data_IF_237131535493
#
_entry.id   IF_237131535493
#
_cell.length_a   1.000
_cell.length_b   1.000
_cell.length_c   1.000
_cell.angle_alpha   90.00
_cell.angle_beta   90.00
_cell.angle_gamma   90.00
#
_symmetry.space_group_name_H-M   'P 1'
#
loop_
_entity.id
_entity.type
_entity.pdbx_description
1 polymer ?
#
# COMPACT_ATOMS: atom_id res chain seq x y z
N UNK A 1 -0.23 73.21 -44.99
CA UNK A 1 -0.72 72.55 -43.57
C UNK A 1 -0.02 71.11 -43.56
N UNK A 2 0.30 70.15 -42.78
CA UNK A 2 0.79 68.91 -42.60
C UNK A 2 0.43 68.79 -41.26
N UNK A 3 -0.89 67.61 -41.64
CA UNK A 3 -1.40 67.40 -40.24
C UNK A 3 -0.75 65.54 -40.00
N UNK A 4 0.36 65.09 -39.09
CA UNK A 4 0.90 64.00 -38.52
C UNK A 4 -0.15 63.55 -37.94
N UNK A 5 -0.41 62.07 -38.18
CA UNK A 5 -1.11 61.64 -37.28
C UNK A 5 -0.17 60.43 -36.09
N UNK A 6 -0.49 60.84 -35.09
CA UNK A 6 0.08 59.46 -34.04
C UNK A 6 -0.68 58.47 -34.14
N UNK A 7 -0.03 57.32 -34.15
CA UNK A 7 -0.33 56.30 -34.22
C UNK A 7 -0.12 55.79 -32.77
N UNK A 8 -0.96 55.59 -31.94
CA UNK A 8 -1.22 55.30 -30.69
C UNK A 8 -0.98 53.31 -30.99
N UNK A 9 0.45 53.03 -30.45
CA UNK A 9 0.69 51.08 -30.26
C UNK A 9 0.20 50.98 -28.73
N UNK A 10 -1.28 50.32 -28.70
CA UNK A 10 -1.48 49.83 -27.66
C UNK A 10 -0.79 48.44 -27.38
N UNK A 11 0.28 48.43 -26.77
CA UNK A 11 0.72 47.02 -26.45
C UNK A 11 -0.14 46.52 -25.19
N UNK A 12 -0.87 45.24 -26.14
CA UNK A 12 -1.34 44.19 -25.14
C UNK A 12 -0.56 42.99 -24.66
N UNK A 13 -0.13 43.85 -23.67
CA UNK A 13 0.84 42.70 -22.32
C UNK A 13 -0.55 41.52 -22.16
N UNK A 14 -0.25 40.65 -22.77
CA UNK A 14 -1.76 39.65 -22.65
C UNK A 14 -0.27 38.98 -21.64
N UNK A 15 -0.91 38.78 -20.30
CA UNK A 15 -0.39 38.16 -18.86
C UNK A 15 -0.37 36.84 -18.89
N UNK A 16 0.54 36.13 -19.64
CA UNK A 16 0.26 34.39 -19.37
C UNK A 16 0.17 34.15 -17.81
N UNK A 17 -1.26 34.26 -17.07
CA UNK A 17 -1.39 33.92 -15.89
C UNK A 17 -1.36 32.37 -16.07
N UNK A 18 -0.20 32.25 -15.57
CA UNK A 18 0.32 30.60 -15.24
C UNK A 18 -0.92 30.42 -14.09
N UNK A 19 -1.45 29.81 -14.51
CA UNK A 19 -2.48 29.00 -13.49
C UNK A 19 -1.47 27.99 -12.63
N UNK A 20 -1.41 28.57 -11.64
CA UNK A 20 -0.37 27.95 -10.41
C UNK A 20 -1.50 27.03 -10.13
N UNK A 21 -1.34 25.55 -10.42
CA UNK A 21 -2.11 24.48 -9.62
C UNK A 21 -1.60 24.62 -8.04
N UNK A 22 -2.82 24.37 -7.75
CA UNK A 22 -2.69 24.37 -6.35
C UNK A 22 -2.74 22.98 -5.60
N UNK A 23 -1.56 22.77 -4.69
CA UNK A 23 -1.12 21.51 -4.82
C UNK A 23 -2.42 20.69 -3.70
N UNK A 24 -2.36 19.04 -4.13
CA UNK A 24 -3.41 18.64 -3.49
C UNK A 24 -3.33 18.62 -2.33
N UNK A 25 -2.95 19.22 -1.83
CA UNK A 25 -2.72 19.27 -0.12
C UNK A 25 -3.71 20.68 0.19
N UNK A 26 -3.84 21.90 -0.98
CA UNK A 26 -4.64 22.69 -0.68
C UNK A 26 -5.89 22.94 -0.75
N UNK A 27 -5.97 21.66 -1.55
CA UNK A 27 -7.58 20.84 -2.29
C UNK A 27 -8.28 20.79 -1.00
N UNK A 28 -7.19 19.61 -0.02
CA UNK A 28 -7.61 18.46 0.57
C UNK A 28 -8.07 19.52 1.92
N UNK A 29 -7.71 20.16 2.33
CA UNK A 29 -8.04 21.65 3.30
C UNK A 29 -9.03 22.30 3.10
N UNK A 30 -9.42 22.29 2.02
CA UNK A 30 -10.36 23.58 1.60
C UNK A 30 -11.86 22.47 1.01
N UNK A 31 -11.88 21.48 1.05
CA UNK A 31 -12.75 20.47 0.50
C UNK A 31 -13.18 20.10 2.10
N UNK A 32 -12.08 20.50 3.15
CA UNK A 32 -12.21 20.01 4.56
C UNK A 32 -12.99 18.38 4.89
N UNK A 33 -12.00 17.57 3.63
CA UNK A 33 -12.09 16.05 3.74
C UNK A 33 -10.86 15.58 3.00
N UNK A 34 -10.11 14.50 3.86
CA UNK A 34 -9.11 13.75 3.51
C UNK A 34 -10.13 11.47 2.69
N UNK A 35 -9.62 11.86 1.42
CA UNK A 35 -9.81 10.52 0.96
C UNK A 35 -9.11 9.07 0.95
N UNK A 36 -8.48 8.40 1.65
CA UNK A 36 -7.96 7.42 2.05
C UNK A 36 -7.98 5.89 1.33
N UNK A 37 -7.53 5.86 -0.06
CA UNK A 37 -7.65 4.39 -0.59
C UNK A 37 -7.06 3.58 0.82
N UNK A 38 -7.71 2.49 1.08
CA UNK A 38 -7.64 1.44 2.33
C UNK A 38 -7.65 0.17 1.45
N UNK A 39 -7.19 -0.64 1.49
CA UNK A 39 -6.80 -2.54 1.17
C UNK A 39 -7.86 -2.80 2.77
N UNK A 40 -8.98 -3.01 2.82
CA UNK A 40 -10.10 -3.61 3.63
C UNK A 40 -9.84 -5.32 4.16
N UNK A 41 -9.33 -5.67 3.13
CA UNK A 41 -8.92 -7.16 3.04
C UNK A 41 -7.26 -7.83 3.26
N UNK A 42 -6.98 -6.93 4.03
CA UNK A 42 -5.34 -7.21 4.83
C UNK A 42 -5.55 -6.86 6.00
N UNK A 43 -5.99 -7.94 6.64
CA UNK A 43 -5.78 -7.92 8.43
C UNK A 43 -4.52 -7.72 8.71
N UNK A 44 -3.89 -7.33 9.95
CA UNK A 44 -4.95 -6.34 10.86
C UNK A 44 -4.48 -4.94 10.11
N UNK A 45 -3.70 -4.57 8.54
CA UNK A 45 -3.30 -3.51 8.27
C UNK A 45 -4.81 -3.08 7.87
N UNK A 46 -5.98 -3.32 7.37
CA UNK A 46 -7.31 -2.64 7.17
C UNK A 46 -8.16 -4.19 6.90
N UNK A 47 -8.99 -3.85 7.57
CA UNK A 47 -10.15 -5.02 7.79
C UNK A 47 -11.74 -4.09 7.69
N UNK A 48 -13.01 -5.37 8.24
CA UNK A 48 -14.06 -5.25 8.83
C UNK A 48 -14.33 -5.44 9.62
N UNK A 49 -14.73 -5.16 10.69
CA UNK A 49 -15.51 -5.58 11.96
C UNK A 49 -16.68 -6.22 11.65
N UNK A 50 -17.67 -6.86 12.85
CA UNK A 50 -18.39 -7.40 12.87
C UNK A 50 -19.90 -6.49 11.87
N UNK A 51 -19.79 -5.48 12.12
CA UNK A 51 -20.69 -4.23 11.91
C UNK A 51 -20.22 -4.02 10.64
N UNK A 52 -19.36 -4.78 10.08
CA UNK A 52 -19.02 -3.83 8.68
C UNK A 52 -17.88 -2.73 8.25
N UNK A 53 -17.70 -2.20 9.30
CA UNK A 53 -17.23 -0.70 9.50
C UNK A 53 -15.63 -1.08 9.67
N UNK A 54 -15.18 0.13 8.67
CA UNK A 54 -13.51 0.27 8.40
C UNK A 54 -12.82 -0.04 9.86
N UNK A 55 -12.08 -1.15 9.85
CA UNK A 55 -10.64 -1.08 11.51
C UNK A 55 -9.57 -1.37 10.91
N UNK A 56 -8.43 -1.16 11.47
CA UNK A 56 -7.15 -1.38 11.00
C UNK A 56 -5.93 -0.80 11.50
N UNK A 57 -5.15 -0.50 11.44
CA UNK A 57 -4.00 0.31 11.67
C UNK A 57 -3.87 1.38 10.41
N UNK A 58 -3.94 1.23 9.57
CA UNK A 58 -4.26 2.08 7.95
C UNK A 58 -5.66 2.72 8.35
N UNK A 59 -6.06 2.45 8.71
CA UNK A 59 -7.41 3.25 8.81
C UNK A 59 -7.77 4.19 9.95
N UNK A 60 -6.74 3.84 11.29
CA UNK A 60 -5.98 4.64 12.06
C UNK A 60 -5.32 5.79 12.06
N UNK A 61 -4.25 5.29 10.56
CA UNK A 61 -3.41 6.36 10.38
C UNK A 61 -4.26 7.60 9.55
N UNK A 62 -4.92 6.83 8.60
CA UNK A 62 -5.57 7.98 7.80
C UNK A 62 -6.62 8.75 9.12
N UNK A 63 -7.15 8.27 10.13
CA UNK A 63 -7.37 8.92 10.93
C UNK A 63 -6.75 10.08 11.80
N UNK A 64 -5.68 9.69 11.87
CA UNK A 64 -4.43 11.00 12.70
C UNK A 64 -4.24 11.50 11.25
N UNK A 65 -4.08 11.14 9.81
CA UNK A 65 -3.66 12.36 8.97
C UNK A 65 -4.89 13.17 9.14
N UNK A 66 -5.93 12.75 8.75
CA UNK A 66 -7.26 14.04 8.59
C UNK A 66 -7.29 14.67 10.05
N UNK A 67 -6.99 14.35 11.13
CA UNK A 67 -7.04 14.66 12.37
C UNK A 67 -5.98 15.98 12.34
N UNK A 68 -4.89 15.26 11.97
CA UNK A 68 -3.47 16.36 11.76
C UNK A 68 -3.62 17.66 10.67
N UNK A 69 -4.39 17.34 9.43
CA UNK A 69 -4.93 18.44 8.48
C UNK A 69 -6.12 19.07 9.42
N UNK A 70 -6.38 18.74 9.93
CA UNK A 70 -8.15 19.07 10.30
C UNK A 70 -9.66 19.19 9.92
N UNK A 71 -9.23 18.08 9.08
CA UNK A 71 -10.65 17.38 7.89
C UNK A 71 -11.04 16.06 8.47
N UNK A 72 -11.86 15.94 7.57
CA UNK A 72 -12.62 14.82 7.86
C UNK A 72 -11.93 13.41 6.92
N UNK A 73 -12.02 12.23 8.03
CA UNK A 73 -11.62 10.81 7.36
C UNK A 73 -12.70 10.50 6.68
N UNK A 74 -12.22 10.25 4.67
CA UNK A 74 -13.30 9.11 4.30
C UNK A 74 -12.72 7.72 3.29
N UNK A 75 -12.96 6.91 4.06
CA UNK A 75 -12.23 5.55 3.61
C UNK A 75 -12.92 5.01 2.40
N UNK A 76 -11.77 5.06 1.15
CA UNK A 76 -12.21 4.00 0.03
C UNK A 76 -11.45 3.06 -0.06
N UNK A 77 -12.48 1.79 0.48
CA UNK A 77 -12.00 0.44 0.08
C UNK A 77 -11.69 -0.14 -1.48
N UNK A 78 -9.98 -0.42 -1.77
CA UNK A 78 -9.27 -0.25 -2.01
C UNK A 78 -8.22 -1.46 -2.36
N UNK A 79 -8.99 -2.72 -2.91
CA UNK A 79 -8.00 -3.59 -3.03
C UNK A 79 -6.83 -3.28 -4.09
N UNK A 80 -5.79 -4.74 -3.79
CA UNK A 80 -4.53 -4.68 -4.42
C UNK A 80 -4.32 -3.95 -5.68
N UNK A 81 -4.89 -4.37 -6.52
CA UNK A 81 -4.92 -4.20 -8.14
C UNK A 81 -5.15 -2.44 -8.08
N UNK A 82 -6.18 -2.33 -7.31
CA UNK A 82 -6.69 -0.74 -7.92
C UNK A 82 -6.17 0.03 -6.97
N UNK A 83 -5.11 0.08 -5.99
CA UNK A 83 -4.52 1.16 -5.20
C UNK A 83 -3.91 2.14 -6.32
N UNK A 84 -2.97 1.90 -7.24
CA UNK A 84 -2.37 3.14 -7.57
C UNK A 84 -3.56 3.77 -8.36
N UNK A 85 -4.17 3.09 -9.33
CA UNK A 85 -5.30 3.70 -10.22
C UNK A 85 -6.17 4.67 -9.14
N UNK A 86 -6.53 4.73 -7.95
CA UNK A 86 -7.40 5.00 -7.40
C UNK A 86 -6.73 6.23 -7.12
N UNK A 87 -5.11 6.21 -7.07
CA UNK A 87 -4.72 7.99 -6.82
C UNK A 87 -4.65 8.37 -8.02
N UNK A 88 -3.99 8.02 -8.67
CA UNK A 88 -3.67 8.77 -10.43
C UNK A 88 -5.35 9.13 -11.03
N UNK A 89 -6.04 8.25 -10.83
CA UNK A 89 -7.68 9.13 -11.28
C UNK A 89 -8.44 10.17 -10.11
N UNK A 90 -8.04 10.33 -8.92
CA UNK A 90 -8.44 11.37 -8.15
C UNK A 90 -9.71 10.73 -7.06
N UNK A 91 -9.61 9.65 -7.49
CA UNK A 91 -11.33 8.72 -6.57
C UNK A 91 -10.46 8.78 -4.80
N UNK A 92 -9.13 8.34 -4.65
CA UNK A 92 -8.60 8.93 -3.03
C UNK A 92 -7.83 9.64 -3.59
N UNK A 93 -7.24 10.61 -1.88
CA UNK A 93 -5.85 11.49 -2.34
C UNK A 93 -4.79 11.08 -1.18
N UNK A 94 -5.06 10.23 -0.65
CA UNK A 94 -3.59 9.23 -0.37
C UNK A 94 -3.66 7.61 -0.49
N UNK A 95 -2.66 7.02 -0.46
CA UNK A 95 -3.11 5.58 -0.10
C UNK A 95 -2.43 5.38 0.67
N UNK A 96 -2.99 4.53 1.75
CA UNK A 96 -2.30 4.05 3.08
C UNK A 96 -2.97 2.58 3.42
N UNK A 97 -2.47 1.95 2.15
CA UNK A 97 -2.76 0.57 1.71
C UNK A 97 -1.57 -0.80 1.81
N UNK A 98 -0.74 -0.05 2.89
CA UNK A 98 0.32 -1.24 2.36
C UNK A 98 1.39 -1.19 1.34
N UNK A 99 1.31 -0.32 0.22
CA UNK A 99 2.06 -0.22 -1.03
C UNK A 99 3.22 -0.46 -0.76
N UNK A 100 4.37 -1.08 -1.31
CA UNK A 100 6.08 -1.41 -1.50
C UNK A 100 6.62 -0.42 -2.51
N UNK A 101 7.35 0.17 -1.99
CA UNK A 101 8.24 1.13 -2.47
C UNK A 101 9.04 0.82 -3.47
N UNK A 102 8.71 0.32 -4.70
CA UNK A 102 9.54 -0.37 -5.44
C UNK A 102 10.10 0.98 -6.62
N UNK A 103 10.79 0.86 -7.54
CA UNK A 103 11.64 1.66 -8.20
C UNK A 103 10.70 1.82 -9.21
N UNK A 104 9.92 0.94 -9.85
CA UNK A 104 9.36 0.57 -11.02
C UNK A 104 7.89 1.43 -10.72
N UNK A 105 7.26 0.81 -9.53
CA UNK A 105 6.03 2.08 -9.19
C UNK A 105 6.24 3.43 -9.35
N UNK A 106 7.43 3.41 -8.39
CA UNK A 106 7.71 5.11 -8.46
C UNK A 106 8.01 5.89 -9.73
N UNK A 107 8.15 5.41 -11.11
CA UNK A 107 7.88 5.72 -12.36
C UNK A 107 6.58 6.48 -12.33
N UNK A 108 5.82 5.91 -11.84
CA UNK A 108 4.15 6.51 -11.97
C UNK A 108 3.79 7.17 -10.65
N UNK A 109 3.99 6.74 -9.69
CA UNK A 109 3.06 7.22 -8.25
C UNK A 109 4.29 7.51 -7.17
N UNK A 110 3.99 9.14 -6.70
CA UNK A 110 4.71 9.33 -5.53
C UNK A 110 4.98 8.40 -4.02
N UNK A 111 5.66 8.25 -3.68
CA UNK A 111 6.08 7.46 -2.31
C UNK A 111 6.72 8.39 -1.36
N UNK A 112 5.73 8.10 0.09
CA UNK A 112 6.03 8.43 1.11
C UNK A 112 7.77 7.99 1.43
N UNK A 113 8.18 8.74 2.54
CA UNK A 113 9.56 7.21 3.27
C UNK A 113 8.34 6.43 3.87
N UNK A 114 9.00 4.99 4.53
CA UNK A 114 8.06 4.01 4.76
C UNK A 114 7.72 4.10 5.71
N UNK A 115 6.35 3.35 5.92
CA UNK A 115 5.22 3.63 6.87
C UNK A 115 5.44 1.96 7.67
N UNK A 116 5.90 1.27 7.14
CA UNK A 116 5.49 -0.34 7.44
C UNK A 116 6.82 -1.14 7.25
N UNK A 117 6.81 -1.92 7.32
CA UNK A 117 7.86 -3.40 7.03
C UNK A 117 7.37 -4.57 7.23
N UNK A 118 6.88 -5.11 6.26
CA UNK A 118 6.77 -6.62 6.06
C UNK A 118 7.79 -7.98 5.87
N UNK A 119 7.89 -9.09 6.32
CA UNK A 119 8.60 -9.87 6.39
C UNK A 119 7.59 -10.51 5.18
N UNK A 120 8.07 -11.33 4.42
CA UNK A 120 7.22 -12.47 3.35
C UNK A 120 7.47 -14.07 3.72
N UNK A 121 6.59 -14.55 3.65
CA UNK A 121 6.32 -15.96 4.38
C UNK A 121 5.97 -16.68 3.12
N UNK A 122 6.43 -18.34 3.44
CA UNK A 122 5.47 -19.15 1.92
C UNK A 122 4.28 -19.85 2.83
N UNK A 123 3.61 -19.31 2.67
CA UNK A 123 2.27 -20.16 3.17
C UNK A 123 1.64 -21.60 2.34
N UNK A 124 1.42 -22.47 2.90
CA UNK A 124 1.02 -23.35 2.23
C UNK A 124 -0.23 -24.43 3.14
N UNK A 125 -0.70 -25.48 2.32
CA UNK A 125 -1.72 -26.35 2.16
C UNK A 125 -0.71 -27.24 3.15
N UNK A 126 -1.42 -28.13 4.46
CA UNK A 126 -0.63 -28.88 4.97
C UNK A 126 -0.77 -30.25 4.25
N UNK A 127 -1.68 -30.36 3.41
CA UNK A 127 -1.72 -31.67 2.53
C UNK A 127 -0.95 -31.93 1.29
N UNK A 128 -0.40 -30.17 0.98
CA UNK A 128 0.60 -30.17 -0.41
C UNK A 128 1.56 -30.78 -0.49
N UNK A 129 2.14 -31.67 0.58
CA UNK A 129 3.71 -32.23 0.44
C UNK A 129 4.72 -31.39 0.57
N UNK A 130 4.21 -29.82 0.75
CA UNK A 130 5.99 -29.09 0.64
C UNK A 130 6.02 -28.66 2.10
N UNK A 131 7.32 -28.49 2.29
CA UNK A 131 8.10 -28.37 3.31
C UNK A 131 8.49 -27.57 3.77
N UNK A 132 9.51 -26.56 2.65
CA UNK A 132 10.32 -25.76 2.54
C UNK A 132 10.07 -25.03 1.59
N UNK A 133 10.81 -23.33 1.35
CA UNK A 133 10.25 -22.57 0.30
C UNK A 133 10.73 -23.44 -1.38
N UNK A 134 11.94 -24.37 -0.55
CA UNK A 134 12.38 -24.79 -2.25
C UNK A 134 11.46 -25.54 -2.85
N UNK A 135 11.01 -26.45 -2.17
CA UNK A 135 9.50 -27.54 -2.62
C UNK A 135 8.56 -27.12 -3.65
N UNK A 136 8.56 -26.13 -3.86
CA UNK A 136 7.76 -24.68 -4.88
C UNK A 136 7.43 -25.69 -5.97
N UNK A 137 8.49 -26.02 -6.59
CA UNK A 137 8.70 -26.41 -7.86
C UNK A 137 7.45 -27.05 -8.55
N UNK A 138 7.00 -27.24 -9.35
CA UNK A 138 6.02 -28.50 -10.01
C UNK A 138 4.19 -27.78 -8.75
N UNK A 139 4.51 -27.02 -8.02
CA UNK A 139 3.10 -26.96 -7.47
C UNK A 139 2.20 -25.46 -8.25
N UNK A 140 1.16 -25.71 -7.75
CA UNK A 140 0.42 -24.80 -7.92
C UNK A 140 0.23 -23.58 -7.35
N UNK A 141 0.79 -22.07 -7.65
CA UNK A 141 0.70 -20.96 -6.64
C UNK A 141 -0.23 -19.99 -6.84
N UNK A 142 -0.22 -18.88 -6.18
CA UNK A 142 -0.65 -17.94 -6.25
C UNK A 142 -0.93 -17.10 -5.61
N UNK A 143 -1.74 -15.90 -5.73
CA UNK A 143 -1.49 -14.66 -5.18
C UNK A 143 -2.52 -13.31 -5.31
N UNK A 144 -2.78 -12.21 -4.95
CA UNK A 144 -3.54 -11.16 -5.38
C UNK A 144 -2.68 -10.52 -6.34
N UNK A 145 -3.67 -10.02 -7.54
CA UNK A 145 -2.98 -9.22 -8.65
C UNK A 145 -2.25 -8.00 -8.18
N UNK A 146 -1.29 -7.35 -8.30
CA UNK A 146 -0.89 -6.61 -7.74
C UNK A 146 -0.05 -6.52 -6.59
N UNK A 147 0.11 -7.16 -5.98
CA UNK A 147 0.72 -7.32 -4.81
C UNK A 147 2.21 -7.64 -4.95
N UNK A 148 3.13 -7.06 -4.25
CA UNK A 148 4.81 -7.49 -4.22
C UNK A 148 5.08 -8.97 -4.18
N UNK A 149 4.21 -9.44 -2.77
CA UNK A 149 4.55 -10.94 -2.83
C UNK A 149 3.95 -11.55 -3.97
N UNK A 150 3.07 -11.16 -4.61
CA UNK A 150 2.65 -12.29 -5.85
C UNK A 150 3.41 -11.92 -6.83
N UNK A 151 4.29 -11.04 -7.16
CA UNK A 151 5.13 -10.44 -8.80
C UNK A 151 6.51 -11.18 -7.81
N UNK A 152 6.95 -11.12 -6.76
CA UNK A 152 8.09 -12.13 -6.17
C UNK A 152 8.02 -13.47 -6.56
N UNK A 153 6.67 -14.11 -6.13
CA UNK A 153 6.02 -15.78 -6.42
C UNK A 153 6.85 -15.96 -7.33
N UNK A 154 6.06 -15.04 -8.64
CA UNK A 154 6.39 -14.86 -9.76
C UNK A 154 7.35 -15.40 -10.81
N UNK A 155 8.45 -13.77 -9.84
CA UNK A 155 9.60 -14.14 -10.36
C UNK A 155 10.64 -15.65 -9.72
N UNK A 156 10.06 -15.85 -8.57
CA UNK A 156 10.71 -17.70 -8.23
C UNK A 156 10.08 -18.72 -9.13
N UNK A 157 8.92 -18.84 -9.63
CA UNK A 157 8.48 -20.00 -10.51
C UNK A 157 9.24 -19.42 -11.95
N UNK A 158 9.41 -18.86 -12.20
CA UNK A 158 10.13 -18.43 -13.68
C UNK A 158 11.30 -19.36 -13.49
N UNK A 159 12.32 -19.05 -12.15
CA UNK A 159 13.47 -19.28 -11.91
C UNK A 159 13.73 -21.00 -11.48
N UNK A 160 12.75 -21.44 -11.72
CA UNK A 160 12.05 -23.17 -11.93
C UNK A 160 12.38 -23.92 -13.23
N UNK A 161 12.47 -22.83 -14.11
CA UNK A 161 12.44 -23.30 -15.46
C UNK A 161 10.99 -24.84 -15.19
N UNK A 162 10.02 -24.34 -14.71
CA UNK A 162 8.95 -25.75 -14.62
C UNK A 162 7.73 -25.84 -15.47
N UNK A 163 7.64 -26.49 -16.55
CA UNK A 163 6.53 -26.39 -17.92
C UNK A 163 5.35 -26.87 -16.53
N UNK A 164 5.31 -27.42 -15.61
CA UNK A 164 4.16 -27.90 -15.38
C UNK A 164 3.69 -26.47 -13.98
N UNK A 165 4.50 -25.62 -13.58
CA UNK A 165 4.26 -25.01 -12.41
C UNK A 165 2.79 -24.07 -13.37
N UNK A 166 2.05 -23.87 -12.24
CA UNK A 166 1.07 -22.69 -12.30
C UNK A 166 1.35 -21.54 -11.47
N UNK A 167 1.08 -20.75 -12.06
CA UNK A 167 0.98 -19.05 -11.30
C UNK A 167 -0.31 -18.91 -11.66
N UNK A 168 -1.34 -18.61 -10.25
CA UNK A 168 -2.90 -17.87 -10.70
C UNK A 168 -2.73 -16.74 -9.86
N UNK A 169 -3.48 -15.87 -10.48
CA UNK A 169 -3.43 -14.21 -9.73
C UNK A 169 -4.99 -14.11 -9.56
N UNK A 170 -5.12 -13.76 -8.20
CA UNK A 170 -6.64 -13.38 -7.62
C UNK A 170 -7.21 -11.69 -7.15
N UNK A 171 -8.27 -11.93 -7.22
CA UNK A 171 -8.44 -9.93 -7.20
C UNK A 171 -8.85 -9.14 -5.46
N UNK A 172 -8.59 -10.67 -4.69
CA UNK A 172 -7.97 -10.52 -3.04
C UNK A 172 -7.65 -11.13 -2.58
N UNK A 173 -6.79 -10.87 -1.14
CA UNK A 173 -6.42 -11.81 -0.54
C UNK A 173 -7.22 -12.83 -0.14
N UNK A 174 -8.58 -12.85 0.44
CA UNK A 174 -9.03 -13.36 0.60
C UNK A 174 -9.57 -14.54 -0.38
N UNK A 175 -9.98 -14.18 -1.63
CA UNK A 175 -9.69 -15.20 -2.44
C UNK A 175 -8.72 -15.90 -2.77
N UNK A 176 -7.12 -15.35 -2.52
CA UNK A 176 -6.29 -16.80 -2.76
C UNK A 176 -6.58 -17.55 -1.65
N UNK A 177 -6.68 -17.03 -0.23
CA UNK A 177 -7.03 -18.06 1.01
C UNK A 177 -8.21 -19.00 0.57
N UNK A 178 -9.17 -18.48 -0.15
CA UNK A 178 -10.60 -19.28 -0.74
C UNK A 178 -9.80 -20.47 -1.20
N UNK A 179 -8.78 -19.80 -2.45
CA UNK A 179 -8.00 -20.79 -3.46
C UNK A 179 -7.17 -21.78 -2.68
N UNK A 180 -6.61 -21.68 -1.80
CA UNK A 180 -5.86 -22.56 -1.07
C UNK A 180 -6.71 -23.44 -0.96
N UNK A 181 -7.98 -23.03 0.04
CA UNK A 181 -9.10 -23.68 0.48
C UNK A 181 -9.30 -25.01 0.23
N UNK A 182 -9.63 -24.38 -1.43
CA UNK A 182 -10.19 -25.36 -2.39
C UNK A 182 -9.29 -25.66 -3.15
N UNK A 183 -8.38 -26.11 -2.65
CA UNK A 183 -7.12 -26.50 -3.46
C UNK A 183 -6.91 -26.40 -4.91
N UNK A 184 -7.37 -25.25 -5.41
CA UNK A 184 -7.03 -24.47 -6.78
C UNK A 184 -5.35 -24.32 -7.11
N UNK A 185 -4.45 -23.63 -5.75
CA UNK A 185 -3.14 -23.42 -5.46
C UNK A 185 -2.83 -24.43 -4.09
N UNK A 186 -1.77 -24.25 -4.07
CA UNK A 186 -0.91 -25.15 -3.05
C UNK A 186 -0.23 -24.58 -2.08
N UNK A 187 0.05 -22.43 -2.59
CA UNK A 187 1.01 -22.02 -1.71
C UNK A 187 0.76 -20.93 -2.30
N UNK A 188 1.02 -19.92 -1.58
CA UNK A 188 1.01 -18.31 -1.81
C UNK A 188 2.51 -17.89 -0.84
N UNK A 189 2.75 -16.84 -1.95
CA UNK A 189 3.38 -15.88 -0.78
C UNK A 189 2.53 -14.66 0.08
N UNK A 190 3.01 -14.68 1.17
CA UNK A 190 1.97 -13.44 2.22
C UNK A 190 2.84 -12.99 2.93
N UNK A 191 2.36 -11.79 3.37
CA UNK A 191 3.26 -11.39 4.82
C UNK A 191 2.87 -12.61 6.11
N UNK A 192 4.00 -12.11 6.74
CA UNK A 192 4.43 -12.98 8.11
C UNK A 192 2.92 -12.36 9.11
N UNK A 193 2.39 -11.38 9.29
CA UNK A 193 1.41 -10.59 9.98
C UNK A 193 0.04 -11.19 9.55
N UNK A 194 -0.30 -11.05 8.02
CA UNK A 194 -1.79 -11.58 7.60
C UNK A 194 -1.66 -13.17 7.41
N UNK A 195 -0.49 -14.32 7.55
CA UNK A 195 -0.46 -15.46 7.83
C UNK A 195 -0.87 -15.95 9.14
N UNK A 196 -0.34 -15.34 9.68
CA UNK A 196 -0.25 -15.30 11.58
C UNK A 196 -2.24 -15.12 12.23
N UNK A 197 -2.17 -14.14 11.59
CA UNK A 197 -3.57 -13.36 11.53
C UNK A 197 -5.08 -14.96 10.87
N UNK A 198 -4.97 -15.68 9.68
CA UNK A 198 -5.00 -16.68 9.15
C UNK A 198 -5.22 -17.37 10.01
N UNK A 199 -4.07 -18.11 10.18
CA UNK A 199 -3.94 -19.20 11.01
C UNK A 199 -4.26 -18.89 12.17
N UNK A 200 -4.45 -17.77 13.15
CA UNK A 200 -5.36 -17.89 14.08
C UNK A 200 -6.44 -17.86 14.41
N UNK A 201 -6.72 -17.17 13.19
CA UNK A 201 -8.41 -16.97 13.27
C UNK A 201 -9.15 -18.22 12.66
N UNK A 202 -8.94 -19.48 11.93
CA UNK A 202 -8.98 -20.60 11.90
C UNK A 202 -10.06 -20.65 10.44
N UNK A 203 -10.21 -19.15 10.16
CA UNK A 203 -11.17 -19.21 9.04
C UNK A 203 -10.63 -19.92 7.54
N UNK A 204 -9.61 -20.22 7.44
CA UNK A 204 -9.35 -21.33 6.36
C UNK A 204 -8.25 -22.53 7.05
N UNK A 205 -8.86 -23.37 7.07
CA UNK A 205 -8.08 -24.26 7.99
C UNK A 205 -7.11 -25.40 7.44
N UNK A 206 -6.12 -25.80 7.77
CA UNK A 206 -5.25 -26.65 7.28
C UNK A 206 -4.42 -26.10 6.43
N UNK A 207 -4.00 -24.21 6.50
CA UNK A 207 -2.72 -23.75 6.44
C UNK A 207 -1.77 -23.83 7.20
N UNK A 208 -0.82 -23.73 6.89
CA UNK A 208 0.98 -23.70 7.43
C UNK A 208 1.97 -23.07 7.08
N UNK A 209 2.93 -22.14 7.75
CA UNK A 209 3.89 -21.37 7.19
C UNK A 209 5.00 -22.79 7.02
N UNK A 210 5.31 -22.64 5.81
CA UNK A 210 6.74 -23.72 6.01
C UNK A 210 7.87 -22.51 5.59
N UNK A 211 7.94 -21.48 6.20
CA UNK A 211 9.43 -20.73 6.18
C UNK A 211 9.31 -19.32 4.96
N UNK A 212 10.60 -18.87 5.19
CA UNK A 212 10.45 -17.43 4.90
C UNK A 212 10.93 -17.45 3.56
N UNK A 213 9.98 -16.55 2.45
CA UNK A 213 10.18 -16.59 1.12
C UNK A 213 11.71 -16.09 0.81
N UNK A 214 12.18 -16.25 -0.36
CA UNK A 214 13.61 -15.85 -0.31
C UNK A 214 13.45 -14.79 -0.85
N UNK A 215 12.87 -13.79 -0.06
CA UNK A 215 12.92 -12.00 -0.97
C UNK A 215 13.28 -11.28 -0.22
N UNK A 216 13.57 -10.22 -0.23
CA UNK A 216 14.14 -8.66 1.33
C UNK A 216 12.95 -8.64 1.71
N UNK A 217 13.23 -7.63 2.89
CA UNK A 217 12.22 -6.96 3.36
C UNK A 217 11.18 -6.14 2.50
N UNK A 218 9.91 -6.05 2.89
CA UNK A 218 9.23 -5.33 2.19
C UNK A 218 8.55 -3.96 2.41
N UNK A 219 9.08 -3.04 2.00
CA UNK A 219 9.59 -1.73 3.08
C UNK A 219 7.79 -0.68 2.30
N UNK A 220 6.76 -0.65 2.76
CA UNK A 220 5.56 0.19 2.50
C UNK A 220 5.18 1.43 2.71
N UNK A 221 4.87 2.09 1.63
CA UNK A 221 4.66 3.62 2.15
C UNK A 221 3.53 3.85 1.55
N UNK A 222 3.52 5.02 1.87
CA UNK A 222 1.94 5.88 1.27
C UNK A 222 2.35 6.54 -0.06
N UNK A 223 0.99 6.82 -0.97
CA UNK A 223 0.99 6.97 -1.95
C UNK A 223 0.27 7.94 -2.44
N UNK A 224 0.82 9.18 -2.88
CA UNK A 224 0.38 10.33 -3.77
C UNK A 224 0.46 10.09 -4.79
N UNK A 225 -0.20 10.93 -6.00
CA UNK A 225 0.46 11.71 -7.02
C UNK A 225 1.95 12.58 -6.71
N UNK A 226 2.88 11.75 -8.12
CA UNK A 226 3.87 12.43 -8.13
C UNK A 226 4.41 13.79 -7.97
N UNK A 227 3.40 14.31 -8.68
CA UNK A 227 3.55 16.16 -8.59
C UNK A 227 3.04 16.57 -7.30
N UNK A 228 2.32 16.24 -6.69
CA UNK A 228 1.73 16.45 -5.40
C UNK A 228 3.09 16.37 -4.47
N UNK A 229 3.74 17.48 -4.50
CA UNK A 229 5.33 17.71 -3.71
C UNK A 229 5.02 18.28 -2.00
N UNK A 230 3.90 19.38 -1.94
CA UNK A 230 3.06 19.56 -0.77
C UNK A 230 2.73 18.45 -0.02
N UNK A 231 1.74 18.17 -0.83
CA UNK A 231 1.03 16.88 -0.53
C UNK A 231 2.00 15.47 0.79
N UNK A 232 3.12 15.37 -0.63
CA UNK A 232 4.53 14.59 -0.04
C UNK A 232 4.66 15.18 1.23
N UNK A 233 5.67 16.63 1.06
CA UNK A 233 6.28 16.74 1.96
C UNK A 233 5.18 17.12 3.73
N UNK A 234 3.99 17.40 4.08
CA UNK A 234 3.30 17.11 4.76
C UNK A 234 3.19 15.77 5.14
N UNK A 235 2.92 14.73 4.75
CA UNK A 235 3.00 13.19 4.69
C UNK A 235 4.17 12.56 5.37
N UNK A 236 5.01 13.01 4.83
CA UNK A 236 6.73 12.44 5.76
C UNK A 236 6.68 12.90 6.60
N UNK A 237 6.58 14.49 7.08
CA UNK A 237 6.61 15.02 8.56
C UNK A 237 5.68 14.49 9.30
N UNK A 238 4.52 14.30 8.73
CA UNK A 238 3.67 13.78 9.69
C UNK A 238 3.94 12.22 10.39
N UNK A 239 4.41 10.97 9.50
CA UNK A 239 5.29 9.63 9.45
C UNK A 239 6.01 10.32 10.31
N UNK A 240 6.84 11.20 10.75
CA UNK A 240 8.26 11.45 11.40
C UNK A 240 7.56 11.62 12.59
N UNK A 241 6.22 12.41 12.75
CA UNK A 241 5.81 12.77 13.75
C UNK A 241 4.97 11.92 14.43
N UNK A 242 4.27 10.98 13.84
CA UNK A 242 4.23 9.25 14.11
C UNK A 242 5.01 8.34 14.87
N UNK A 243 5.71 8.47 14.34
CA UNK A 243 7.28 7.78 15.20
C UNK A 243 7.70 8.21 16.42
N UNK A 244 7.88 10.14 16.36
CA UNK A 244 8.57 10.91 17.57
C UNK A 244 7.60 11.25 18.60
N UNK A 245 6.74 10.92 18.49
CA UNK A 245 5.33 10.65 19.99
C UNK A 245 5.02 9.48 20.40
N UNK A 246 5.12 8.28 19.79
CA UNK A 246 5.08 7.01 20.59
C UNK A 246 3.72 6.58 19.86
N UNK A 247 3.14 7.34 19.13
CA UNK A 247 1.76 7.19 18.19
C UNK A 247 2.08 5.67 17.55
N UNK A 248 3.21 5.88 16.44
CA UNK A 248 3.24 4.77 15.63
C UNK A 248 3.41 3.26 16.68
N UNK A 249 4.14 3.28 17.91
CA UNK A 249 4.19 2.44 18.79
C UNK A 249 2.74 1.66 19.52
N UNK A 250 1.95 2.83 19.76
CA UNK A 250 0.91 2.52 20.15
C UNK A 250 -0.32 2.27 19.22
N UNK A 251 -0.11 2.40 17.86
CA UNK A 251 -0.71 1.53 17.13
C UNK A 251 -0.27 0.22 16.37
N UNK A 252 0.61 -0.06 16.61
CA UNK A 252 1.87 -1.57 16.38
C UNK A 252 1.58 -2.07 17.18
N UNK A 253 1.20 -1.74 18.47
CA UNK A 253 0.74 -2.65 19.55
C UNK A 253 -0.33 -3.12 19.90
N UNK A 254 -1.87 -1.69 19.39
CA UNK A 254 -2.95 -1.95 19.12
C UNK A 254 -3.21 -3.45 18.33
N UNK A 255 -2.77 -3.07 17.42
CA UNK A 255 -2.80 -3.90 16.30
C UNK A 255 -2.34 -5.16 15.89
N UNK A 256 -1.01 -4.67 15.88
CA UNK A 256 -0.01 -6.12 15.25
C UNK A 256 0.07 -6.53 16.77
N UNK A 257 0.88 -6.37 17.81
CA UNK A 257 1.02 -7.41 19.17
C UNK A 257 2.23 -7.01 19.20
N UNK A 258 2.26 -7.84 20.78
CA UNK A 258 3.97 -7.55 20.96
C UNK A 258 4.59 -9.24 20.48
N UNK A 259 3.73 -9.80 20.10
CA UNK A 259 4.33 -11.30 19.40
C UNK A 259 5.22 -11.13 18.53
N UNK A 260 4.90 -10.29 17.73
CA UNK A 260 5.29 -9.94 16.03
C UNK A 260 6.57 -9.23 16.25
N UNK A 261 6.92 -8.86 17.64
CA UNK A 261 8.17 -8.33 17.79
C UNK A 261 7.78 -6.92 18.30
N UNK A 262 9.24 -5.94 18.06
CA UNK A 262 9.26 -4.55 18.77
C UNK A 262 8.60 -4.26 17.43
N UNK A 263 8.11 -2.96 17.42
CA UNK A 263 7.53 -1.76 16.29
C UNK A 263 8.84 -2.01 15.25
N UNK A 264 9.27 -2.08 14.09
CA UNK A 264 10.51 -2.04 13.16
C UNK A 264 10.89 -0.64 13.45
N UNK A 265 12.22 -0.43 13.04
CA UNK A 265 13.03 0.89 13.82
C UNK A 265 12.93 2.06 12.01
N UNK A 266 11.88 2.57 12.09
CA UNK A 266 11.61 3.81 10.94
C UNK A 266 12.68 4.80 10.76
N UNK A 267 13.95 4.83 11.57
CA UNK A 267 14.75 5.67 11.64
C UNK A 267 15.40 5.83 9.66
N UNK A 268 14.85 5.16 8.86
CA UNK A 268 15.41 5.27 7.67
C UNK A 268 15.15 7.08 7.01
N UNK A 269 14.82 7.51 7.46
CA UNK A 269 14.18 9.10 7.58
C UNK A 269 15.84 9.59 6.85
N UNK A 270 16.64 8.99 7.38
CA UNK A 270 18.14 9.26 7.32
C UNK A 270 18.87 9.33 5.77
N UNK A 271 18.05 8.09 5.26
CA UNK A 271 18.66 7.71 3.86
C UNK A 271 18.36 8.56 2.69
N UNK A 272 17.31 9.16 3.15
CA UNK A 272 16.21 10.10 1.63
C UNK A 272 16.58 11.20 2.37
N UNK A 273 18.16 12.18 3.04
CA UNK A 273 18.63 13.31 3.27
C UNK A 273 19.54 13.51 1.75
#
# INVERSE_FOLDING_TARGET
>A
MRISPFIFAAALASGLATAAHADQLDDIISAGKLRCAIELDFPPNGARDKDNKPIGFDVDYCNDLAKALGVEAEIVDTPDPDRIPAILSGRADVGIAVASDTLERAKTIGFSIPYFVFKTIVLVREDSGIKNPADLKGHAVGGPAGAYETLALGESVKGFNDPNGKMLTFQSQSDTFLALSQKQIDATYTTSTIAADIIKSGKYPGLKIVGDAPVDADYCALLVKREEQGLLNYVNLFLNRQVRSGRYAELYKKWIGTEAGPAPDLTIASVYR
#
